data_IF_463111301632
#
_entry.id   IF_463111301632
#
_cell.length_a   1.000
_cell.length_b   1.000
_cell.length_c   1.000
_cell.angle_alpha   90.00
_cell.angle_beta   90.00
_cell.angle_gamma   90.00
#
_symmetry.space_group_name_H-M   'P 1'
#
loop_
_entity.id
_entity.type
_entity.pdbx_description
1 polymer ?
#
# COMPACT_ATOMS: atom_id res chain seq x y z
N UNK A 1 -0.61 10.86 -9.57
CA UNK A 1 -1.83 10.04 -9.18
C UNK A 1 -3.05 11.08 -8.99
N UNK A 2 -4.22 11.13 -9.62
CA UNK A 2 -5.29 12.16 -9.32
C UNK A 2 -5.72 12.34 -8.35
N UNK A 3 -6.15 11.76 -7.61
CA UNK A 3 -6.25 11.65 -6.10
C UNK A 3 -7.60 11.32 -5.75
N UNK A 4 -9.07 11.14 -7.29
CA UNK A 4 -10.12 11.08 -7.19
C UNK A 4 -10.57 9.93 -6.04
N UNK A 5 -10.41 8.65 -5.29
CA UNK A 5 -10.41 8.02 -4.78
C UNK A 5 -10.11 8.28 -3.60
N UNK A 6 -9.44 9.31 -3.58
CA UNK A 6 -8.93 9.61 -1.71
C UNK A 6 -9.95 11.17 -1.64
N UNK A 7 -10.64 11.64 -2.36
CA UNK A 7 -10.87 12.82 -2.00
C UNK A 7 -13.58 11.84 -2.31
N UNK A 8 -13.42 10.60 -2.83
CA UNK A 8 -14.54 10.31 -2.98
C UNK A 8 -14.80 9.33 -1.59
N UNK A 9 -13.88 9.02 -0.78
CA UNK A 9 -13.89 8.18 0.59
C UNK A 9 -14.30 8.71 1.32
N UNK A 10 -15.71 8.50 2.14
CA UNK A 10 -16.15 9.36 3.09
C UNK A 10 -15.37 9.24 4.44
N UNK A 11 -14.07 8.95 4.77
CA UNK A 11 -13.17 9.60 5.86
C UNK A 11 -11.32 9.71 5.26
N UNK A 12 -11.36 10.25 3.79
CA UNK A 12 -10.70 10.57 3.35
C UNK A 12 -9.55 9.20 3.00
N UNK A 13 -9.24 8.23 3.14
CA UNK A 13 -8.84 6.91 3.40
C UNK A 13 -8.37 6.70 1.92
N UNK A 14 -6.68 6.71 1.78
CA UNK A 14 -5.91 7.03 1.03
C UNK A 14 -5.43 5.39 0.05
N UNK A 15 -6.05 3.82 0.52
CA UNK A 15 -5.30 2.58 0.68
C UNK A 15 -5.43 2.59 -0.89
N UNK A 16 -6.59 3.30 -1.98
CA UNK A 16 -6.11 2.80 -3.24
C UNK A 16 -5.24 3.26 -3.74
N UNK A 17 -5.73 4.96 -3.72
CA UNK A 17 -4.20 5.69 -4.04
C UNK A 17 -2.84 4.95 -3.66
N UNK A 18 -2.50 4.68 -2.77
CA UNK A 18 -1.18 4.14 -2.29
C UNK A 18 -0.77 2.46 -2.60
N UNK A 19 -1.95 1.81 -2.65
CA UNK A 19 -1.78 0.38 -3.16
C UNK A 19 -1.64 0.40 -4.83
N UNK A 20 -2.43 1.17 -5.42
CA UNK A 20 -1.92 1.20 -7.11
C UNK A 20 -0.47 1.74 -7.09
N UNK A 21 -0.02 2.71 -6.41
CA UNK A 21 1.37 2.98 -6.61
C UNK A 21 2.16 2.45 -6.12
N UNK A 22 1.85 2.02 -5.26
CA UNK A 22 3.17 0.58 -4.10
C UNK A 22 3.03 -0.41 -5.45
N UNK A 23 1.90 -1.11 -5.60
CA UNK A 23 1.76 -2.27 -6.88
C UNK A 23 2.47 -1.91 -8.33
N UNK A 24 2.52 -0.60 -8.55
CA UNK A 24 3.24 -0.20 -9.82
C UNK A 24 4.85 -0.45 -9.54
N UNK A 25 4.67 -0.46 -8.75
CA UNK A 25 6.45 -0.64 -8.00
C UNK A 25 6.42 -1.86 -7.50
N UNK A 26 6.17 -2.76 -7.11
CA UNK A 26 5.99 -4.28 -6.96
C UNK A 26 5.88 -4.93 -7.18
N UNK A 27 5.66 -5.13 -8.37
CA UNK A 27 5.08 -5.82 -9.57
C UNK A 27 6.15 -5.62 -10.68
N UNK A 28 7.24 -4.89 -10.59
CA UNK A 28 8.45 -4.53 -11.50
C UNK A 28 9.83 -5.39 -11.14
N UNK A 29 10.25 -6.02 -11.38
CA UNK A 29 11.53 -6.61 -11.15
C UNK A 29 12.47 -5.62 -11.04
N UNK A 30 12.84 -4.80 -11.50
CA UNK A 30 13.74 -3.55 -10.43
C UNK A 30 13.46 -3.38 -9.25
N UNK A 31 11.69 -3.43 -8.90
CA UNK A 31 11.32 -3.18 -8.02
C UNK A 31 11.53 -3.95 -6.32
N UNK A 32 11.64 -5.32 -6.73
CA UNK A 32 12.07 -6.38 -6.11
C UNK A 32 13.14 -6.06 -4.63
N UNK A 33 14.24 -5.46 -4.97
CA UNK A 33 15.12 -5.00 -3.84
C UNK A 33 14.34 -4.04 -2.55
N UNK A 34 13.79 -3.20 -3.44
CA UNK A 34 13.03 -2.80 -2.49
C UNK A 34 11.59 -2.84 -2.05
N UNK A 35 10.86 -3.82 -2.15
CA UNK A 35 9.67 -4.40 -1.61
C UNK A 35 9.24 -4.09 -0.57
N UNK A 36 9.51 -4.98 0.00
CA UNK A 36 9.27 -4.98 1.71
C UNK A 36 9.33 -3.69 2.55
N UNK A 37 10.54 -2.81 2.41
CA UNK A 37 10.88 -1.57 2.97
C UNK A 37 9.80 -0.58 2.81
N UNK A 38 9.69 -0.58 1.27
CA UNK A 38 8.62 0.77 0.58
C UNK A 38 7.35 -0.03 0.85
N UNK A 39 7.12 -1.30 1.22
CA UNK A 39 5.36 -1.67 1.43
C UNK A 39 5.35 -0.94 3.07
N UNK A 40 6.61 -1.29 4.08
CA UNK A 40 5.86 -0.70 5.36
C UNK A 40 6.45 1.23 5.23
N UNK A 41 7.19 1.50 4.34
CA UNK A 41 7.25 2.98 4.30
C UNK A 41 6.26 3.73 3.87
N UNK A 42 5.55 3.36 2.59
CA UNK A 42 4.49 3.90 2.47
C UNK A 42 3.27 4.00 3.28
N UNK A 43 2.51 2.40 3.92
CA UNK A 43 1.65 2.33 4.89
C UNK A 43 1.77 3.31 6.15
N UNK A 44 2.75 2.94 6.11
CA UNK A 44 2.99 3.85 7.88
C UNK A 44 2.94 5.25 7.18
N UNK A 45 3.39 6.17 6.19
CA UNK A 45 3.19 7.35 5.94
C UNK A 45 1.66 7.70 5.65
N UNK A 46 1.30 6.49 4.81
CA UNK A 46 0.00 6.57 4.44
C UNK A 46 -1.19 7.23 6.21
N UNK A 47 -1.05 6.09 6.87
CA UNK A 47 -1.74 6.12 7.95
C UNK A 47 -1.95 7.40 8.65
N UNK A 48 -0.48 7.76 8.78
CA UNK A 48 -0.21 9.44 9.29
C UNK A 48 -1.00 10.30 8.93
N UNK A 49 -1.35 10.41 7.75
CA UNK A 49 -2.11 11.68 7.17
C UNK A 49 -3.84 10.94 6.66
N UNK A 50 -4.06 10.05 6.33
CA UNK A 50 -5.00 9.57 5.78
C UNK A 50 -5.96 8.62 7.13
N UNK A 51 -7.54 9.07 6.53
CA UNK A 51 -8.52 8.09 7.25
C UNK A 51 -8.19 6.38 7.14
N UNK A 52 -8.45 5.85 7.84
CA UNK A 52 -8.27 3.82 7.86
C UNK A 52 -9.12 3.53 6.97
N UNK A 53 -9.30 2.72 6.45
CA UNK A 53 -10.06 2.29 5.10
C UNK A 53 -11.15 1.18 5.80
N UNK A 54 -12.45 1.88 5.33
CA UNK A 54 -14.04 0.89 6.04
C UNK A 54 -14.23 0.13 5.65
N UNK A 55 -13.56 -0.05 3.81
CA UNK A 55 -14.47 -0.86 2.80
C UNK A 55 -15.73 0.08 2.88
N UNK A 56 -15.57 0.86 2.07
CA UNK A 56 -16.91 1.87 1.70
C UNK A 56 -17.67 1.30 0.16
N UNK A 57 -16.11 1.01 -0.45
CA UNK A 57 -15.84 1.14 -1.93
C UNK A 57 -15.95 1.86 -3.01
N UNK A 58 -16.40 3.19 -2.59
CA UNK A 58 -16.73 4.55 -3.57
C UNK A 58 -15.51 4.52 -3.84
N UNK A 59 -14.03 4.81 -3.49
CA UNK A 59 -12.53 4.62 -4.05
C UNK A 59 -12.45 3.88 -5.59
N UNK A 60 -13.15 2.99 -5.64
CA UNK A 60 -12.85 2.27 -6.74
C UNK A 60 -14.44 2.13 -7.74
N UNK A 61 -15.25 3.13 -7.37
CA UNK A 61 -16.15 3.54 -8.24
C UNK A 61 -15.68 5.24 -9.00
N UNK A 62 -15.03 5.74 -8.16
CA UNK A 62 -14.23 6.89 -8.72
C UNK A 62 -13.07 7.25 -9.53
N UNK A 63 -12.91 6.01 -9.75
CA UNK A 63 -11.17 5.74 -9.83
C UNK A 63 -11.51 5.65 -11.65
N UNK A 64 -11.09 7.25 -12.13
CA UNK A 64 -11.36 6.89 -13.68
C UNK A 64 -10.08 6.51 -14.49
N UNK A 65 -9.35 5.31 -13.88
CA UNK A 65 -8.98 4.10 -14.46
C UNK A 65 -9.04 3.10 -13.84
N UNK A 66 -10.16 2.40 -13.56
CA UNK A 66 -10.58 1.58 -13.17
C UNK A 66 -9.95 0.09 -12.56
N UNK A 67 -8.67 1.50 -11.35
CA UNK A 67 -8.41 0.00 -10.38
C UNK A 67 -9.46 -0.47 -9.55
N UNK A 68 -9.13 -1.76 -9.46
CA UNK A 68 -9.57 -2.31 -8.35
C UNK A 68 -9.26 -2.40 -7.23
N UNK A 69 -10.54 -2.13 -6.20
CA UNK A 69 -10.19 -2.82 -4.86
C UNK A 69 -9.00 -3.76 -4.47
N UNK A 70 -9.41 -4.67 -5.32
CA UNK A 70 -8.36 -5.66 -4.81
C UNK A 70 -6.85 -5.54 -5.07
N UNK A 71 -6.33 -3.84 -5.53
CA UNK A 71 -4.79 -3.63 -4.71
C UNK A 71 -4.75 -3.38 -3.44
N UNK A 72 -5.44 -2.66 -2.72
CA UNK A 72 -5.88 -2.68 -1.28
C UNK A 72 -5.41 -4.04 -0.66
N UNK A 73 -6.22 -5.14 -1.32
CA UNK A 73 -6.18 -6.42 -0.50
C UNK A 73 -4.25 -6.68 -1.27
N UNK A 74 -3.93 -6.59 -2.14
CA UNK A 74 -2.13 -6.91 -2.56
C UNK A 74 -1.85 -6.05 -1.39
N UNK A 75 -1.91 -4.72 -1.26
CA UNK A 75 -1.09 -3.98 -0.17
C UNK A 75 -1.20 -4.40 0.79
N UNK A 76 -2.20 -5.08 1.47
CA UNK A 76 -2.62 -5.61 2.87
C UNK A 76 -1.80 -6.89 2.91
N UNK A 77 -1.33 -7.58 2.09
CA UNK A 77 -1.19 -8.61 2.10
C UNK A 77 0.81 -8.63 1.93
N UNK A 78 1.36 -7.47 0.70
CA UNK A 78 2.79 -7.25 1.05
C UNK A 78 2.86 -6.21 2.44
N UNK A 79 2.79 -5.54 2.85
CA UNK A 79 2.72 -4.80 4.26
C UNK A 79 3.04 -6.06 5.34
N UNK A 80 1.63 -6.91 5.37
CA UNK A 80 2.08 -7.95 6.90
C UNK A 80 3.14 -8.84 6.34
N UNK A 81 3.43 -9.13 4.98
CA UNK A 81 4.58 -9.95 4.65
C UNK A 81 6.02 -9.52 4.91
N UNK A 82 5.77 -7.99 4.67
CA UNK A 82 6.91 -7.05 4.99
C UNK A 82 7.58 -7.01 6.43
N UNK A 83 6.17 -6.94 7.33
CA UNK A 83 6.38 -7.00 9.05
C UNK A 83 7.08 -8.24 9.33
N UNK A 84 7.19 -9.48 8.57
CA UNK A 84 7.80 -10.63 8.81
C UNK A 84 9.18 -10.79 7.86
N UNK A 85 8.83 -10.54 7.18
CA UNK A 85 10.61 -10.40 6.42
C UNK A 85 11.62 -9.05 6.67
N UNK A 86 10.86 -8.28 7.42
CA UNK A 86 12.00 -7.54 8.14
C UNK A 86 12.39 -7.39 9.38
N UNK A 87 11.55 -8.37 10.09
CA UNK A 87 12.15 -9.18 11.11
C UNK A 87 12.68 -9.85 10.91
N UNK A 88 12.92 -10.70 10.11
CA UNK A 88 14.12 -11.87 9.95
C UNK A 88 15.63 -11.58 9.51
N UNK A 89 15.22 -10.45 8.73
CA UNK A 89 16.53 -9.25 8.22
C UNK A 89 17.23 -8.91 9.24
N UNK A 90 16.32 -8.13 10.55
CA UNK A 90 16.65 -8.00 11.10
C UNK A 90 17.67 -8.73 12.51
N UNK A 91 17.55 -10.28 12.52
CA UNK A 91 18.06 -10.84 13.09
C UNK A 91 19.02 -11.53 12.52
N UNK A 92 19.26 -11.59 10.94
CA UNK A 92 20.22 -11.99 10.44
C UNK A 92 21.76 -11.20 10.70
N UNK A 93 21.20 -9.53 10.21
CA UNK A 93 22.17 -8.50 10.74
C UNK A 93 22.83 -8.40 11.98
N UNK A 94 21.97 -8.78 13.04
CA UNK A 94 22.67 -8.88 14.39
C UNK A 94 23.58 -9.93 15.28
N UNK A 95 23.66 -11.25 13.76
CA UNK A 95 24.30 -12.34 14.20
C UNK A 95 25.55 -12.68 13.50
N UNK A 96 25.84 -11.40 12.67
CA UNK A 96 27.30 -11.57 10.91
C UNK A 96 28.08 -10.16 12.11
#
# INVERSE_FOLDING_TARGET
GCGACVAACPNSAANLFTSAKMQHLNLLPQGQAERWDRSIAMVEKMDEFFGSCRNYGECGEACPKEISIDFIAMMNRDYVKAQWVNRRRLGERKVG
#
